data_IF_716679997768
#
_entry.id   IF_716679997768
#
_cell.length_a   1.000
_cell.length_b   1.000
_cell.length_c   1.000
_cell.angle_alpha   90.00
_cell.angle_beta   90.00
_cell.angle_gamma   90.00
#
_symmetry.space_group_name_H-M   'P 1'
#
loop_
_entity.id
_entity.type
_entity.pdbx_description
1 polymer ?
#
# COMPACT_ATOMS: atom_id res chain seq x y z
N UNK A 1 0.09 -51.23 -19.77
CA UNK A 1 0.85 -50.08 -18.64
C UNK A 1 -0.45 -48.77 -18.78
N UNK A 2 -0.81 -48.33 -17.47
CA UNK A 2 -1.15 -47.05 -17.24
C UNK A 2 -0.28 -45.88 -17.85
N UNK A 3 -0.29 -45.04 -18.46
CA UNK A 3 0.32 -43.85 -18.82
C UNK A 3 0.32 -42.83 -17.87
N UNK A 4 0.49 -42.74 -16.82
CA UNK A 4 0.87 -41.62 -15.52
C UNK A 4 0.77 -40.74 -16.38
N UNK A 5 -0.37 -39.83 -16.73
CA UNK A 5 -0.82 -38.54 -17.05
C UNK A 5 -0.97 -37.16 -15.85
N UNK A 6 0.23 -36.99 -15.43
CA UNK A 6 -0.24 -35.69 -14.49
C UNK A 6 -1.18 -35.02 -14.46
N UNK A 7 -2.31 -35.01 -13.56
CA UNK A 7 -3.23 -33.63 -13.73
C UNK A 7 -2.74 -32.37 -14.28
N UNK A 8 -3.75 -32.24 -15.67
CA UNK A 8 -3.60 -30.68 -15.45
C UNK A 8 -3.54 -29.59 -14.81
N UNK A 9 -2.27 -29.54 -14.55
CA UNK A 9 -2.12 -28.43 -13.40
C UNK A 9 -2.14 -26.62 -13.61
N UNK A 10 -3.87 -26.38 -13.84
CA UNK A 10 -3.70 -25.15 -13.20
C UNK A 10 -3.47 -23.47 -14.44
N UNK A 11 -3.25 -23.68 -15.23
CA UNK A 11 -3.05 -22.29 -15.89
C UNK A 11 -4.08 -21.38 -15.54
N UNK A 12 -4.93 -21.82 -15.36
CA UNK A 12 -6.44 -20.71 -14.48
C UNK A 12 -5.96 -20.44 -13.53
N UNK A 13 -5.36 -21.02 -12.55
CA UNK A 13 -5.17 -20.59 -11.18
C UNK A 13 -4.11 -19.70 -11.14
N UNK A 14 -3.13 -19.51 -11.88
CA UNK A 14 -1.94 -17.99 -12.33
C UNK A 14 -2.45 -17.30 -13.34
N UNK A 15 -4.06 -17.20 -13.50
CA UNK A 15 -4.51 -15.79 -13.95
C UNK A 15 -4.46 -15.05 -12.82
N UNK A 16 -4.20 -13.26 -13.33
CA UNK A 16 -4.26 -12.56 -12.65
C UNK A 16 -5.77 -11.97 -12.21
N UNK A 17 -6.73 -12.15 -12.93
CA UNK A 17 -7.94 -12.06 -12.22
C UNK A 17 -8.54 -12.71 -11.38
N UNK A 18 -7.68 -14.14 -11.28
CA UNK A 18 -8.15 -14.14 -9.87
C UNK A 18 -6.81 -14.24 -8.77
N UNK A 19 -5.77 -13.46 -8.64
CA UNK A 19 -5.03 -12.99 -7.49
C UNK A 19 -5.58 -12.50 -7.04
N UNK A 20 -6.06 -12.48 -5.50
CA UNK A 20 -6.48 -11.61 -4.90
C UNK A 20 -5.10 -10.04 -4.46
N UNK A 21 -4.16 -10.74 -4.71
CA UNK A 21 -3.06 -9.77 -4.45
C UNK A 21 -3.25 -8.56 -5.46
N UNK A 22 -3.61 -9.00 -6.92
CA UNK A 22 -3.82 -8.42 -7.77
C UNK A 22 -5.05 -7.39 -7.76
N UNK A 23 -6.04 -8.19 -6.82
CA UNK A 23 -7.27 -7.18 -6.71
C UNK A 23 -6.67 -6.04 -5.57
N UNK A 24 -6.27 -6.35 -4.70
CA UNK A 24 -5.99 -5.46 -3.53
C UNK A 24 -5.01 -4.25 -4.19
N UNK A 25 -4.32 -4.49 -4.95
CA UNK A 25 -2.97 -3.65 -5.58
C UNK A 25 -3.65 -2.65 -6.60
N UNK A 26 -4.76 -3.43 -7.24
CA UNK A 26 -5.17 -2.42 -8.41
C UNK A 26 -6.68 -1.91 -6.97
N UNK A 27 -6.99 -2.00 -6.07
CA UNK A 27 -8.30 -1.22 -5.38
C UNK A 27 -7.19 -0.02 -4.33
N UNK A 28 -5.80 -0.45 -4.36
CA UNK A 28 -4.88 0.25 -3.21
C UNK A 28 -4.33 1.45 -4.31
N UNK A 29 -4.16 1.06 -5.37
CA UNK A 29 -3.76 2.33 -6.99
C UNK A 29 -5.20 3.06 -6.77
N UNK A 30 -6.35 2.52 -6.89
CA UNK A 30 -7.45 3.53 -7.54
C UNK A 30 -7.87 4.46 -6.22
N UNK A 31 -7.53 4.20 -4.93
CA UNK A 31 -7.88 4.92 -3.58
C UNK A 31 -6.65 5.61 -3.76
N UNK A 32 -5.42 5.46 -3.79
CA UNK A 32 -4.35 6.59 -4.16
C UNK A 32 -4.49 7.21 -5.20
N UNK A 33 -5.27 7.49 -6.37
CA UNK A 33 -5.47 8.20 -7.54
C UNK A 33 -6.64 9.32 -7.38
N UNK A 34 -7.45 8.43 -6.09
CA UNK A 34 -8.84 9.49 -5.86
C UNK A 34 -8.06 10.55 -5.12
N UNK A 35 -7.53 10.43 -4.36
CA UNK A 35 -7.00 11.10 -3.57
C UNK A 35 -5.79 12.32 -3.78
N UNK A 36 -5.28 11.59 -5.02
CA UNK A 36 -4.45 12.59 -5.34
C UNK A 36 -5.22 14.44 -6.02
N UNK A 37 -5.70 14.28 -6.36
CA UNK A 37 -6.23 15.57 -6.94
C UNK A 37 -6.39 16.37 -5.94
N UNK A 38 -7.51 15.90 -4.56
CA UNK A 38 -7.77 16.60 -3.50
C UNK A 38 -6.35 16.97 -2.64
N UNK A 39 -5.01 16.19 -2.22
CA UNK A 39 -4.25 16.37 -1.93
C UNK A 39 -3.00 17.22 -2.88
N UNK A 40 -3.00 17.46 -3.93
CA UNK A 40 -2.40 18.44 -5.09
C UNK A 40 -2.66 19.49 -4.57
N UNK A 41 -3.86 20.04 -4.22
CA UNK A 41 -4.34 21.49 -3.46
C UNK A 41 -3.40 21.74 -1.99
N UNK A 42 -3.10 20.83 -1.30
CA UNK A 42 -2.52 21.11 -0.46
C UNK A 42 -0.69 20.20 -0.47
N UNK A 43 -0.67 20.19 -1.72
CA UNK A 43 0.88 19.80 -1.90
C UNK A 43 2.02 18.65 -0.53
N UNK A 44 0.20 17.86 -0.40
CA UNK A 44 0.63 16.29 -0.21
C UNK A 44 0.34 15.13 -0.69
N UNK A 45 1.01 13.96 -0.07
CA UNK A 45 1.00 12.92 -1.01
C UNK A 45 0.46 12.35 -0.47
N UNK A 46 -0.45 10.90 -0.77
CA UNK A 46 -0.78 9.98 0.18
C UNK A 46 -0.29 9.76 1.20
N UNK A 47 0.73 9.11 1.31
CA UNK A 47 1.20 8.60 2.35
C UNK A 47 1.55 10.24 3.65
N UNK A 48 1.84 11.08 3.01
CA UNK A 48 2.06 11.87 3.83
C UNK A 48 0.72 12.57 4.34
N UNK A 49 -0.44 12.10 3.72
CA UNK A 49 -1.83 12.70 4.56
C UNK A 49 -2.04 11.47 5.63
N UNK A 50 -1.34 10.13 5.81
CA UNK A 50 -2.14 9.10 6.31
C UNK A 50 -1.00 9.21 7.76
N UNK A 51 0.33 10.03 7.48
CA UNK A 51 0.99 10.46 8.49
C UNK A 51 0.40 11.34 9.26
N UNK A 52 -0.64 12.55 8.55
CA UNK A 52 -1.10 13.28 9.47
C UNK A 52 -2.70 13.08 10.31
N UNK A 53 -2.76 11.87 9.39
CA UNK A 53 -4.22 11.04 10.35
C UNK A 53 -3.67 10.46 11.06
N UNK A 54 -2.48 9.79 11.56
CA UNK A 54 -1.74 9.46 12.69
C UNK A 54 -1.69 10.48 14.11
N UNK A 55 -0.97 11.25 13.20
CA UNK A 55 -0.72 12.59 14.43
C UNK A 55 -1.78 13.08 14.98
N UNK A 56 -3.28 13.29 13.92
CA UNK A 56 -4.24 13.62 14.42
C UNK A 56 -4.77 12.97 15.46
N UNK A 57 -4.50 11.42 15.27
CA UNK A 57 -5.16 11.06 16.28
C UNK A 57 -4.16 10.71 17.70
N UNK A 58 -3.01 11.04 17.59
CA UNK A 58 -2.45 11.24 19.18
C UNK A 58 -0.88 11.78 18.54
N UNK A 59 -1.08 13.35 19.28
CA UNK A 59 -0.16 14.38 19.37
C UNK A 59 1.37 13.47 19.30
N UNK A 60 1.93 12.63 20.47
CA UNK A 60 2.99 12.34 20.03
C UNK A 60 2.90 10.92 20.07
N UNK A 61 3.54 10.56 19.16
CA UNK A 61 4.29 9.55 18.32
C UNK A 61 5.72 9.73 17.80
N UNK A 62 6.36 8.22 18.04
CA UNK A 62 7.46 8.13 17.35
C UNK A 62 7.08 7.68 16.02
N UNK A 63 8.40 8.38 15.11
CA UNK A 63 8.35 7.65 13.69
C UNK A 63 8.48 6.64 13.58
N UNK A 64 8.75 5.80 14.60
CA UNK A 64 8.95 4.56 14.67
C UNK A 64 7.53 3.66 14.96
N UNK A 65 6.74 4.38 15.66
CA UNK A 65 5.43 4.15 15.83
C UNK A 65 4.24 4.52 14.56
N UNK A 66 4.53 5.82 14.54
CA UNK A 66 3.95 5.81 12.89
C UNK A 66 4.41 4.69 11.91
N UNK A 67 5.41 4.13 11.64
CA UNK A 67 5.88 3.15 10.82
C UNK A 67 5.15 2.08 10.86
N UNK A 68 5.19 1.18 12.05
CA UNK A 68 4.61 0.06 12.59
C UNK A 68 3.23 0.70 12.26
N UNK A 69 2.16 1.47 12.63
CA UNK A 69 0.99 1.93 12.40
C UNK A 69 0.65 1.82 10.81
N UNK A 70 1.44 2.33 10.17
CA UNK A 70 1.18 2.60 8.55
C UNK A 70 1.27 1.38 7.86
N UNK A 71 2.63 0.42 8.66
CA UNK A 71 3.30 -0.43 7.70
C UNK A 71 4.08 -0.42 6.58
N UNK A 72 4.86 1.08 7.14
CA UNK A 72 5.89 1.70 6.45
C UNK A 72 7.31 1.79 7.10
N UNK A 73 7.52 0.76 6.21
CA UNK A 73 9.58 1.04 5.95
C UNK A 73 9.73 1.98 6.84
N UNK A 74 10.78 2.26 7.77
CA UNK A 74 11.45 3.02 8.64
C UNK A 74 12.16 3.88 7.31
N UNK A 75 12.84 3.28 6.28
CA UNK A 75 13.93 3.92 5.08
C UNK A 75 12.60 4.66 4.01
N UNK A 76 11.49 4.27 4.08
CA UNK A 76 10.47 4.98 3.36
C UNK A 76 9.50 6.76 4.34
N UNK A 77 10.09 6.20 5.67
CA UNK A 77 9.33 7.87 6.26
C UNK A 77 10.31 8.60 6.74
N UNK A 78 11.76 8.17 6.98
CA UNK A 78 12.57 9.68 6.84
C UNK A 78 12.90 10.36 5.81
N UNK A 79 13.07 9.73 4.70
CA UNK A 79 12.68 11.11 3.66
C UNK A 79 11.26 11.12 3.55
N UNK A 80 10.37 10.85 4.06
CA UNK A 80 8.69 11.86 4.07
C UNK A 80 8.81 12.44 5.25
N UNK A 81 9.59 12.62 6.02
CA UNK A 81 9.73 13.71 7.50
C UNK A 81 10.51 14.51 7.11
N UNK A 82 11.56 14.41 6.38
CA UNK A 82 12.37 15.75 5.91
C UNK A 82 11.98 16.34 4.97
N UNK A 83 11.08 15.84 4.30
CA UNK A 83 10.49 17.05 3.01
C UNK A 83 9.57 18.06 3.46
N UNK A 84 9.61 18.45 4.62
CA UNK A 84 8.55 19.44 5.20
C UNK A 84 6.87 18.60 5.14
N UNK A 85 6.44 18.50 6.60
CA UNK A 85 4.95 18.74 7.20
C UNK A 85 5.39 20.21 7.46
#
# INVERSE_FOLDING_TARGET
>A
MPENKAPPVCDDLMSLDRQVCFALYAASNLVTRQYRPLLAELGLTFPQYLVMLVLWESEQQTVGAIGERLHLDSGTLTPLAERRL
#
